data_IF_862433689226
#
_entry.id   IF_862433689226
#
_cell.length_a   1.000
_cell.length_b   1.000
_cell.length_c   1.000
_cell.angle_alpha   90.00
_cell.angle_beta   90.00
_cell.angle_gamma   90.00
#
_symmetry.space_group_name_H-M   'P 1'
#
loop_
_entity.id
_entity.type
_entity.pdbx_description
1 polymer ?
#
# COMPACT_ATOMS: atom_id res chain seq x y z
N UNK A 1 29.55 101.40 49.89
CA UNK A 1 28.79 99.86 50.37
C UNK A 1 27.47 100.21 49.52
N UNK A 2 27.08 99.32 47.90
CA UNK A 2 26.59 98.87 47.49
C UNK A 2 26.82 97.91 46.19
N UNK A 3 26.40 96.68 46.63
CA UNK A 3 26.74 95.51 45.42
C UNK A 3 25.38 95.38 44.83
N UNK A 4 24.70 95.32 43.69
CA UNK A 4 23.90 94.50 42.96
C UNK A 4 24.19 93.04 42.61
N UNK A 5 23.61 92.25 43.08
CA UNK A 5 23.85 90.63 43.09
C UNK A 5 22.60 90.26 42.48
N UNK A 6 22.74 89.43 41.44
CA UNK A 6 21.37 88.88 40.75
C UNK A 6 21.26 89.34 38.98
N UNK A 7 21.63 87.67 38.12
CA UNK A 7 21.05 86.49 37.55
C UNK A 7 21.14 85.33 36.47
N UNK A 8 21.41 84.16 37.40
CA UNK A 8 21.00 83.15 37.02
C UNK A 8 21.14 83.39 35.26
N UNK A 9 20.94 81.84 34.96
CA UNK A 9 21.60 81.77 33.50
C UNK A 9 22.30 79.71 33.57
N UNK A 10 21.45 78.78 34.16
CA UNK A 10 21.85 77.67 34.42
C UNK A 10 21.11 77.02 33.00
N UNK A 11 21.83 76.90 32.34
CA UNK A 11 21.76 76.22 31.14
C UNK A 11 21.67 74.72 31.17
N UNK A 12 20.52 74.39 30.85
CA UNK A 12 19.86 72.98 30.79
C UNK A 12 20.65 72.19 29.53
N UNK A 13 21.73 72.06 29.46
CA UNK A 13 22.53 71.29 28.45
C UNK A 13 21.08 69.78 28.39
N UNK A 14 20.38 69.54 27.38
CA UNK A 14 19.92 68.47 26.37
C UNK A 14 21.21 67.73 26.61
N UNK A 15 21.52 66.38 26.85
CA UNK A 15 22.06 65.58 26.65
C UNK A 15 21.31 64.93 24.78
N UNK A 16 21.61 65.88 23.82
CA UNK A 16 21.63 64.84 22.43
C UNK A 16 22.55 63.38 22.69
N UNK A 17 21.91 62.49 23.08
CA UNK A 17 21.78 60.98 22.96
C UNK A 17 21.46 60.75 21.23
N UNK A 18 22.07 59.90 20.28
CA UNK A 18 22.10 59.34 19.14
C UNK A 18 20.22 58.39 19.50
N UNK A 19 19.61 58.61 18.37
CA UNK A 19 18.20 57.79 18.31
C UNK A 19 18.33 56.50 19.05
N UNK A 20 17.85 56.08 20.03
CA UNK A 20 17.52 54.83 20.05
C UNK A 20 17.13 53.72 18.75
N UNK A 21 17.92 53.44 18.08
CA UNK A 21 16.98 52.16 17.41
C UNK A 21 17.31 51.33 17.57
N UNK A 22 15.88 50.94 18.47
CA UNK A 22 15.25 49.62 18.79
C UNK A 22 15.61 48.61 18.34
N UNK A 23 15.79 47.61 17.57
CA UNK A 23 16.15 46.35 16.66
C UNK A 23 14.82 46.46 16.28
N UNK A 24 13.75 46.86 15.17
CA UNK A 24 12.67 46.38 14.48
C UNK A 24 12.58 44.88 14.37
N UNK A 25 11.48 43.62 15.17
CA UNK A 25 11.78 42.37 14.72
C UNK A 25 11.97 42.09 13.83
N UNK A 26 12.99 41.01 13.39
CA UNK A 26 12.94 40.75 11.43
C UNK A 26 11.64 40.24 11.81
N UNK A 27 10.71 40.52 11.28
CA UNK A 27 9.49 40.04 10.54
C UNK A 27 10.31 39.09 9.46
N UNK A 28 10.53 37.08 10.30
CA UNK A 28 10.92 36.04 9.75
C UNK A 28 9.36 36.12 8.83
N UNK A 29 9.27 36.17 7.61
CA UNK A 29 8.05 35.85 6.77
C UNK A 29 7.65 34.24 6.67
N UNK A 30 6.87 33.84 7.14
CA UNK A 30 5.83 32.79 7.44
C UNK A 30 4.85 32.17 6.57
N UNK A 31 4.71 30.79 5.99
CA UNK A 31 4.16 29.29 5.60
C UNK A 31 3.52 28.72 6.50
N UNK A 32 2.36 28.42 5.94
CA UNK A 32 1.48 27.16 6.91
C UNK A 32 2.19 25.97 5.83
N UNK A 33 2.29 24.61 6.90
CA UNK A 33 2.93 23.52 6.61
C UNK A 33 1.63 23.34 5.17
N UNK A 34 1.88 22.53 4.28
CA UNK A 34 1.35 22.45 3.15
C UNK A 34 0.65 20.95 3.13
N UNK A 35 0.80 20.22 4.33
CA UNK A 35 0.07 19.07 4.40
C UNK A 35 -1.35 19.47 4.59
N UNK A 36 -2.08 18.19 3.39
CA UNK A 36 -3.96 18.54 3.06
C UNK A 36 -4.19 17.47 4.77
N UNK A 37 -5.32 17.88 5.36
CA UNK A 37 -6.17 16.94 6.08
C UNK A 37 -6.73 15.97 5.34
N UNK A 38 -6.91 14.60 6.02
CA UNK A 38 -7.46 13.78 5.41
C UNK A 38 -8.94 13.64 4.92
N UNK A 39 -9.16 13.06 3.92
CA UNK A 39 -10.81 12.95 3.21
C UNK A 39 -11.75 13.28 4.29
N UNK A 40 -11.73 11.88 5.43
CA UNK A 40 -12.40 12.05 6.44
C UNK A 40 -12.86 13.09 7.15
N UNK A 41 -11.76 13.79 7.88
CA UNK A 41 -11.87 15.34 8.44
C UNK A 41 -12.31 16.49 7.58
N UNK A 42 -12.22 16.10 6.36
CA UNK A 42 -13.06 17.58 5.70
C UNK A 42 -14.60 18.10 6.33
N UNK A 43 -15.11 16.90 6.58
CA UNK A 43 -16.51 17.30 7.65
C UNK A 43 -16.34 18.79 8.14
N UNK A 44 -14.97 18.96 8.75
CA UNK A 44 -14.86 20.18 9.73
C UNK A 44 -14.40 21.52 8.99
N UNK A 45 -15.28 22.63 8.08
CA UNK A 45 -15.04 23.35 7.47
C UNK A 45 -13.71 24.28 8.47
N UNK A 46 -12.87 24.68 8.06
CA UNK A 46 -12.43 25.92 7.78
C UNK A 46 -10.77 26.09 7.29
N UNK A 47 -9.74 25.46 7.46
CA UNK A 47 -8.49 25.23 6.81
C UNK A 47 -8.57 23.87 6.18
N UNK A 48 -7.96 23.60 5.02
CA UNK A 48 -7.06 22.60 4.65
C UNK A 48 -5.99 21.79 4.68
N UNK A 49 -5.40 22.66 5.51
CA UNK A 49 -3.89 22.42 5.99
C UNK A 49 -3.81 22.55 7.46
N UNK A 50 -2.73 21.72 7.41
CA UNK A 50 -1.79 21.91 8.66
C UNK A 50 -1.64 23.31 9.09
N UNK A 51 -1.69 24.34 10.43
CA UNK A 51 -1.61 25.31 10.91
C UNK A 51 -0.54 25.55 11.87
N UNK A 52 0.78 24.60 11.43
CA UNK A 52 2.26 24.50 11.59
C UNK A 52 2.60 26.13 11.13
N UNK A 53 3.73 26.85 11.39
CA UNK A 53 3.96 28.31 10.64
C UNK A 53 5.30 27.57 10.39
N UNK A 54 5.80 27.99 9.29
CA UNK A 54 7.07 27.75 9.25
C UNK A 54 7.92 28.81 8.13
N UNK A 55 9.63 29.06 8.55
CA UNK A 55 9.84 29.92 7.15
C UNK A 55 9.77 29.62 6.18
N UNK A 56 9.24 31.13 5.58
CA UNK A 56 9.50 31.30 4.17
C UNK A 56 9.82 30.04 3.33
N UNK A 57 11.29 30.46 3.28
CA UNK A 57 12.53 29.65 2.94
C UNK A 57 12.50 28.50 3.19
N UNK A 58 11.81 27.62 4.19
CA UNK A 58 12.18 26.76 5.05
C UNK A 58 11.25 24.99 4.58
N UNK A 59 11.43 24.11 4.60
CA UNK A 59 10.51 22.67 4.36
C UNK A 59 9.32 23.34 4.35
N UNK A 60 8.40 22.50 2.75
CA UNK A 60 7.04 22.32 2.88
C UNK A 60 6.31 21.93 3.80
N UNK A 61 6.77 21.01 4.13
CA UNK A 61 6.04 20.32 5.46
C UNK A 61 6.62 20.49 6.98
N UNK A 62 5.98 20.57 8.02
CA UNK A 62 6.38 20.53 9.03
C UNK A 62 7.10 19.27 9.59
N UNK A 63 7.47 19.37 10.90
CA UNK A 63 8.70 18.09 10.93
C UNK A 63 8.09 17.03 11.36
N UNK A 64 6.68 16.35 11.76
CA UNK A 64 5.32 15.77 11.62
C UNK A 64 5.49 15.13 10.95
N UNK A 65 4.73 16.27 10.10
CA UNK A 65 4.13 15.84 8.40
C UNK A 65 5.56 15.50 7.71
N UNK A 66 6.72 15.75 7.84
CA UNK A 66 7.98 15.30 7.13
C UNK A 66 7.98 14.03 7.24
N UNK A 67 7.67 13.68 8.69
CA UNK A 67 8.08 12.03 9.09
C UNK A 67 6.68 10.82 8.49
N UNK A 68 5.90 12.16 8.82
CA UNK A 68 4.74 10.57 7.97
C UNK A 68 5.01 10.74 6.66
N UNK A 69 5.16 11.51 5.80
CA UNK A 69 5.66 11.61 4.44
C UNK A 69 6.62 10.38 3.95
N UNK A 70 7.80 10.55 4.79
CA UNK A 70 8.73 9.30 4.68
C UNK A 70 8.00 8.36 5.15
N UNK A 71 7.37 8.37 6.43
CA UNK A 71 6.78 6.50 6.67
C UNK A 71 5.84 6.00 5.42
N UNK A 72 4.96 7.10 4.69
CA UNK A 72 4.28 6.81 4.25
C UNK A 72 4.92 6.02 2.75
N UNK A 73 5.62 6.97 2.29
CA UNK A 73 6.50 6.32 1.51
C UNK A 73 7.59 5.50 1.54
N UNK A 74 7.78 5.56 2.54
CA UNK A 74 8.74 3.57 2.74
C UNK A 74 7.72 2.66 2.71
N UNK A 75 6.39 2.56 3.70
CA UNK A 75 5.75 1.86 3.57
C UNK A 75 4.83 1.25 2.11
N UNK A 76 4.56 2.20 1.48
CA UNK A 76 3.95 2.08 -0.21
C UNK A 76 5.10 1.36 -0.95
N UNK A 77 6.70 2.10 -0.98
CA UNK A 77 7.37 1.31 -1.61
C UNK A 77 8.04 -0.05 -1.16
N UNK A 78 8.29 -0.21 0.26
CA UNK A 78 7.83 -1.79 0.15
C UNK A 78 7.10 -2.98 -0.36
N UNK A 79 5.65 -2.50 -0.28
CA UNK A 79 4.91 -3.08 -0.72
C UNK A 79 4.75 -3.04 -2.19
N UNK A 80 5.35 -2.19 -2.80
CA UNK A 80 5.59 -2.10 -4.20
C UNK A 80 6.79 -3.40 -4.90
N UNK A 81 7.81 -2.81 -3.97
CA UNK A 81 8.97 -4.35 -4.10
C UNK A 81 8.38 -5.71 -3.80
N UNK A 82 7.54 -6.29 -2.65
CA UNK A 82 7.22 -7.64 -2.49
C UNK A 82 6.18 -7.48 -3.37
N UNK A 83 5.07 -6.51 -3.77
CA UNK A 83 4.45 -6.69 -5.02
C UNK A 83 4.59 -7.72 -6.31
N UNK A 84 5.76 -6.55 -7.07
CA UNK A 84 6.87 -6.88 -8.20
C UNK A 84 7.29 -7.99 -7.98
N UNK A 85 7.75 -8.58 -6.81
CA UNK A 85 8.28 -9.85 -7.31
C UNK A 85 7.14 -10.88 -6.64
N UNK A 86 6.52 -10.76 -6.89
CA UNK A 86 5.32 -12.12 -7.13
C UNK A 86 4.82 -11.48 -8.84
N UNK A 87 4.36 -10.46 -9.24
CA UNK A 87 3.79 -10.23 -10.38
C UNK A 87 4.35 -11.69 -11.55
N UNK A 88 5.21 -12.01 -11.73
CA UNK A 88 6.07 -12.89 -12.48
C UNK A 88 4.97 -14.43 -12.22
N UNK A 89 5.13 -14.52 -11.35
CA UNK A 89 3.86 -15.66 -11.19
C UNK A 89 2.13 -15.73 -11.05
N UNK A 90 2.46 -15.20 -11.02
CA UNK A 90 1.24 -13.99 -10.77
C UNK A 90 0.60 -14.12 -12.23
N UNK A 91 1.31 -13.57 -13.16
CA UNK A 91 1.26 -13.39 -14.90
C UNK A 91 1.24 -15.34 -15.32
N UNK A 92 2.56 -15.84 -14.60
CA UNK A 92 2.75 -17.35 -15.08
C UNK A 92 0.93 -18.28 -15.03
N UNK A 93 0.37 -17.78 -13.79
CA UNK A 93 -0.85 -18.15 -13.30
C UNK A 93 -1.89 -18.12 -14.02
N UNK A 94 -2.08 -16.96 -14.56
CA UNK A 94 -3.03 -16.09 -15.61
C UNK A 94 -2.95 -16.83 -17.01
N UNK A 95 -1.48 -16.87 -17.38
CA UNK A 95 -1.46 -17.92 -18.66
C UNK A 95 -1.88 -19.17 -18.35
N UNK A 96 -1.65 -19.61 -17.24
CA UNK A 96 -1.41 -21.30 -17.19
C UNK A 96 -3.15 -21.19 -16.97
N UNK A 97 -4.11 -20.75 -16.22
CA UNK A 97 -5.54 -20.45 -15.97
C UNK A 97 -6.23 -20.42 -17.21
N UNK A 98 -5.91 -19.35 -18.19
CA UNK A 98 -6.40 -19.05 -19.61
C UNK A 98 -6.05 -20.71 -20.35
N UNK A 99 -5.15 -21.13 -20.07
CA UNK A 99 -5.09 -22.43 -21.28
C UNK A 99 -5.69 -23.89 -20.58
N UNK A 100 -6.29 -23.54 -19.08
CA UNK A 100 -6.62 -24.76 -18.26
C UNK A 100 -5.93 -25.93 -17.57
N UNK A 101 -4.39 -25.03 -17.82
CA UNK A 101 -3.27 -25.82 -17.37
C UNK A 101 -3.04 -26.10 -15.65
N UNK A 102 -4.48 -26.10 -14.64
CA UNK A 102 -4.51 -26.89 -13.74
C UNK A 102 -5.13 -28.05 -13.49
N UNK A 103 -4.22 -29.20 -13.47
CA UNK A 103 -5.00 -30.27 -13.24
C UNK A 103 -4.75 -30.92 -11.56
N UNK A 104 -4.36 -30.63 -11.02
CA UNK A 104 -4.45 -30.88 -9.55
C UNK A 104 -4.44 -29.86 -8.81
N UNK A 105 -5.21 -30.63 -7.37
CA UNK A 105 -5.81 -29.52 -6.26
C UNK A 105 -4.98 -28.73 -5.28
N UNK A 106 -3.56 -29.03 -5.45
CA UNK A 106 -2.28 -28.67 -4.96
C UNK A 106 -1.89 -27.32 -5.76
N UNK A 107 -2.28 -27.56 -6.94
CA UNK A 107 -1.19 -26.46 -7.74
C UNK A 107 -2.42 -25.11 -7.49
N UNK A 108 -3.29 -25.63 -7.74
CA UNK A 108 -4.64 -24.52 -7.63
C UNK A 108 -4.57 -23.94 -5.90
N UNK A 109 -4.31 -24.50 -4.97
CA UNK A 109 -4.12 -24.16 -3.65
C UNK A 109 -2.89 -23.08 -3.32
N UNK A 110 -2.09 -23.56 -4.34
CA UNK A 110 -0.84 -23.00 -4.57
C UNK A 110 -0.76 -21.19 -5.39
N UNK A 111 -1.11 -21.67 -6.33
CA UNK A 111 -2.17 -20.21 -7.08
C UNK A 111 -2.87 -19.50 -6.01
N UNK A 112 -3.44 -20.26 -5.73
CA UNK A 112 -4.58 -19.21 -4.33
C UNK A 112 -3.49 -18.27 -3.63
N UNK A 113 -2.59 -19.36 -2.78
CA UNK A 113 -1.31 -18.83 -1.95
C UNK A 113 -1.25 -17.18 -2.24
N UNK A 114 -0.54 -17.50 -3.53
CA UNK A 114 0.23 -16.52 -4.09
C UNK A 114 -0.43 -15.56 -4.92
N UNK A 115 -1.94 -15.39 -4.91
CA UNK A 115 -2.57 -14.80 -5.68
C UNK A 115 -2.62 -13.69 -4.13
N UNK A 116 -3.63 -14.17 -3.10
CA UNK A 116 -3.72 -13.27 -2.26
C UNK A 116 -2.84 -12.77 -1.61
N UNK A 117 -1.75 -13.22 -1.81
CA UNK A 117 -0.18 -12.24 -1.41
C UNK A 117 -0.12 -11.49 -1.91
N UNK A 118 0.32 -11.47 -3.39
CA UNK A 118 -0.06 -10.71 -4.32
C UNK A 118 -1.36 -9.28 -4.12
N UNK A 119 -2.31 -9.79 -3.88
CA UNK A 119 -3.31 -8.91 -3.66
C UNK A 119 -3.29 -8.04 -2.35
N UNK A 120 -2.58 -8.71 -1.14
CA UNK A 120 -2.55 -7.21 0.24
C UNK A 120 -1.57 -6.88 -0.32
N UNK A 121 -0.57 -7.57 -0.96
CA UNK A 121 0.55 -6.21 -1.37
C UNK A 121 0.28 -4.98 -1.74
N UNK A 122 -0.40 -4.98 -2.85
CA UNK A 122 -0.98 -4.45 -4.06
C UNK A 122 -2.02 -3.30 -3.34
N UNK A 123 -3.12 -3.89 -2.61
CA UNK A 123 -3.84 -3.10 -1.67
C UNK A 123 -3.29 -2.26 -0.78
N UNK A 124 -1.66 -2.93 0.49
CA UNK A 124 -1.17 -2.06 0.91
C UNK A 124 -0.87 -0.83 0.12
N UNK A 125 0.01 -1.16 -0.98
CA UNK A 125 0.46 -0.16 -1.86
C UNK A 125 -0.09 1.06 -2.10
N UNK A 126 -1.21 0.70 -2.66
CA UNK A 126 -2.55 1.59 -2.89
C UNK A 126 -3.20 2.25 -2.00
N UNK A 127 -3.11 1.88 -0.99
CA UNK A 127 -3.69 2.22 0.34
C UNK A 127 -3.21 3.44 0.58
N UNK A 128 -1.67 2.79 1.18
CA UNK A 128 -0.60 3.82 1.73
C UNK A 128 -0.08 5.09 0.46
N UNK A 129 -0.25 5.02 -1.07
CA UNK A 129 0.02 6.05 -1.90
C UNK A 129 -1.50 6.83 -1.60
N UNK A 130 -2.03 6.42 -1.71
CA UNK A 130 -4.18 7.10 -1.44
C UNK A 130 -3.41 7.91 -0.26
N UNK A 131 -3.05 7.81 0.53
CA UNK A 131 -2.89 8.47 1.98
C UNK A 131 -1.49 9.29 1.44
N UNK A 132 -0.55 8.85 1.06
CA UNK A 132 0.27 9.78 0.36
C UNK A 132 0.25 10.72 -0.01
N UNK A 133 -1.09 10.94 -0.96
CA UNK A 133 -1.59 11.66 -1.63
C UNK A 133 -2.01 13.20 -1.06
N UNK A 134 -1.90 12.81 0.21
CA UNK A 134 -2.18 14.62 1.09
C UNK A 134 -0.58 14.84 1.21
N UNK A 135 0.07 14.68 0.73
CA UNK A 135 1.48 15.17 1.33
C UNK A 135 2.01 16.18 -0.46
N UNK A 136 1.19 15.74 -1.45
CA UNK A 136 1.39 16.73 -2.59
C UNK A 136 0.84 17.79 -2.53
N UNK A 137 1.22 18.54 -3.38
CA UNK A 137 1.19 20.07 -3.16
C UNK A 137 -0.34 20.59 -3.35
N UNK A 138 -0.73 21.16 -3.38
CA UNK A 138 -2.20 22.05 -4.15
C UNK A 138 -2.27 21.98 -5.22
N UNK A 139 -1.33 21.95 -6.26
CA UNK A 139 -1.27 21.73 -7.51
C UNK A 139 -1.62 20.58 -8.39
N UNK A 140 -1.76 19.81 -7.50
CA UNK A 140 -2.77 17.89 -7.98
C UNK A 140 -1.27 17.15 -7.90
N UNK A 141 -2.10 15.61 -7.63
CA UNK A 141 -0.88 14.40 -7.33
C UNK A 141 -0.20 14.89 -8.29
N UNK A 142 0.93 14.00 -7.91
CA UNK A 142 2.33 13.87 -9.62
C UNK A 142 1.61 12.82 -10.44
N UNK A 143 0.86 13.62 -11.60
CA UNK A 143 1.19 11.99 -12.62
C UNK A 143 1.38 11.23 -12.59
N UNK A 144 2.39 10.93 -12.45
CA UNK A 144 3.27 9.13 -12.03
C UNK A 144 3.01 8.72 -11.13
N UNK A 145 2.47 9.19 -9.79
CA UNK A 145 1.83 8.73 -9.25
C UNK A 145 0.28 8.38 -9.23
N UNK A 146 -0.82 9.19 -9.63
CA UNK A 146 -1.61 8.60 -10.27
C UNK A 146 -1.87 7.82 -11.02
N UNK A 147 -1.08 7.63 -12.11
CA UNK A 147 -0.85 6.55 -12.98
C UNK A 147 -0.28 5.23 -12.26
N UNK A 148 0.69 5.15 -11.47
CA UNK A 148 0.87 4.10 -10.64
C UNK A 148 -0.19 3.52 -9.98
N UNK A 149 -0.85 4.28 -9.17
CA UNK A 149 -2.16 4.06 -8.57
C UNK A 149 -3.10 3.05 -9.57
N UNK A 150 -3.75 3.98 -10.50
CA UNK A 150 -4.33 3.30 -11.72
C UNK A 150 -3.85 2.14 -12.04
N UNK A 151 -2.81 1.47 -12.00
CA UNK A 151 -2.02 0.11 -12.51
C UNK A 151 -1.90 -0.47 -11.22
N UNK A 152 -1.67 -0.30 -10.56
CA UNK A 152 -2.13 -1.56 -8.53
C UNK A 152 -3.40 -1.68 -8.94
N UNK A 153 -4.35 -1.00 -9.05
CA UNK A 153 -5.72 -1.27 -9.03
C UNK A 153 -6.18 -2.24 -10.44
N UNK A 154 -5.61 -1.53 -11.74
CA UNK A 154 -5.60 -2.94 -12.45
C UNK A 154 -5.36 -4.49 -12.38
N UNK A 155 -3.71 -4.30 -11.46
CA UNK A 155 -3.22 -5.46 -11.62
C UNK A 155 -3.72 -6.09 -10.50
N UNK A 156 -5.03 -5.48 -9.50
CA UNK A 156 -5.21 -6.15 -8.27
C UNK A 156 -6.84 -6.61 -9.22
N UNK A 157 -7.45 -6.14 -9.84
CA UNK A 157 -9.01 -6.58 -10.86
C UNK A 157 -8.61 -7.52 -12.01
N UNK A 158 -6.82 -7.88 -12.21
CA UNK A 158 -6.41 -9.25 -12.70
C UNK A 158 -6.67 -10.59 -12.45
N UNK A 159 -5.38 -9.75 -10.79
CA UNK A 159 -5.56 -10.84 -9.67
C UNK A 159 -6.63 -11.19 -9.38
N UNK A 160 -7.49 -10.52 -8.88
CA UNK A 160 -8.97 -11.15 -8.47
C UNK A 160 -9.60 -11.84 -9.37
N UNK A 161 -9.55 -11.82 -10.43
CA UNK A 161 -10.47 -12.50 -11.85
C UNK A 161 -9.82 -13.53 -11.63
N UNK A 162 -8.39 -13.85 -11.89
CA UNK A 162 -7.96 -15.20 -11.71
C UNK A 162 -7.80 -16.41 -10.63
N UNK A 163 -8.06 -15.41 -9.76
CA UNK A 163 -8.82 -16.06 -8.00
C UNK A 163 -10.14 -16.77 -8.42
N UNK A 164 -11.12 -15.76 -9.27
CA UNK A 164 -12.67 -16.45 -9.28
C UNK A 164 -12.42 -17.51 -10.24
N UNK A 165 -11.91 -17.87 -11.27
CA UNK A 165 -11.64 -19.06 -12.47
C UNK A 165 -11.29 -20.01 -11.59
N UNK A 166 -10.01 -20.10 -10.86
CA UNK A 166 -9.15 -20.60 -9.56
C UNK A 166 -9.94 -21.36 -8.46
N UNK A 167 -10.95 -20.89 -7.97
CA UNK A 167 -12.26 -20.89 -7.03
C UNK A 167 -13.18 -22.40 -8.14
N UNK A 168 -13.68 -21.93 -9.22
CA UNK A 168 -14.37 -22.96 -10.17
C UNK A 168 -13.42 -24.16 -10.45
N UNK A 169 -12.39 -23.99 -11.20
CA UNK A 169 -11.29 -24.91 -10.97
C UNK A 169 -11.36 -26.14 -9.72
N UNK A 170 -11.05 -25.17 -8.86
CA UNK A 170 -11.03 -26.21 -7.52
C UNK A 170 -12.08 -26.53 -7.15
N UNK A 171 -13.54 -26.65 -7.54
CA UNK A 171 -14.64 -27.43 -7.15
C UNK A 171 -14.59 -28.76 -8.05
N UNK A 172 -14.02 -28.12 -9.61
CA UNK A 172 -14.15 -29.52 -10.82
C UNK A 172 -13.64 -30.11 -10.07
N UNK A 173 -12.26 -30.02 -9.67
CA UNK A 173 -11.10 -31.44 -9.49
C UNK A 173 -11.36 -31.68 -8.08
N UNK A 174 -12.21 -31.53 -7.03
CA UNK A 174 -12.93 -32.09 -5.88
C UNK A 174 -14.15 -33.05 -6.75
N UNK A 175 -14.40 -32.57 -7.54
CA UNK A 175 -15.61 -33.03 -7.73
C UNK A 175 -15.41 -34.21 -8.51
N UNK A 176 -13.98 -34.18 -9.63
CA UNK A 176 -13.98 -35.29 -10.20
C UNK A 176 -12.69 -36.26 -9.47
N UNK A 177 -12.08 -35.69 -8.37
CA UNK A 177 -12.01 -36.90 -7.29
C UNK A 177 -12.61 -37.40 -6.34
N UNK A 178 -14.20 -36.86 -6.14
CA UNK A 178 -15.13 -37.75 -5.50
C UNK A 178 -15.78 -39.15 -6.30
N UNK A 179 -16.17 -38.52 -7.73
CA UNK A 179 -16.55 -39.82 -8.85
C UNK A 179 -15.48 -40.10 -9.16
N UNK A 180 -14.03 -40.12 -9.08
CA UNK A 180 -13.11 -41.17 -9.01
C UNK A 180 -13.41 -42.30 -8.24
N UNK A 181 -13.18 -41.76 -6.57
CA UNK A 181 -13.81 -42.64 -5.34
C UNK A 181 -14.53 -43.51 -5.71
N UNK A 182 -15.87 -43.07 -5.88
CA UNK A 182 -17.05 -43.78 -6.11
C UNK A 182 -16.74 -44.87 -7.12
N UNK A 183 -16.25 -44.56 -7.94
CA UNK A 183 -16.08 -45.31 -9.72
C UNK A 183 -15.18 -46.59 -8.68
N UNK A 184 -14.14 -46.36 -8.10
CA UNK A 184 -13.01 -47.34 -7.76
C UNK A 184 -13.33 -48.26 -6.56
N UNK A 185 -14.33 -47.54 -5.67
CA UNK A 185 -15.08 -48.22 -4.20
C UNK A 185 -16.15 -49.02 -5.18
N UNK A 186 -16.72 -48.80 -6.30
CA UNK A 186 -18.12 -49.57 -6.99
C UNK A 186 -17.46 -50.64 -7.60
N UNK A 187 -16.56 -50.66 -8.46
CA UNK A 187 -15.52 -51.39 -8.99
C UNK A 187 -14.69 -52.60 -7.99
N UNK A 188 -14.21 -52.08 -6.95
CA UNK A 188 -14.01 -52.91 -5.52
C UNK A 188 -15.42 -53.62 -5.05
N UNK A 189 -16.32 -52.90 -4.67
CA UNK A 189 -17.50 -53.93 -4.38
C UNK A 189 -18.19 -54.92 -6.06
N UNK A 190 -17.58 -54.72 -6.89
CA UNK A 190 -18.33 -55.52 -8.50
C UNK A 190 -17.13 -56.75 -8.23
N UNK A 191 -15.69 -56.49 -7.85
CA UNK A 191 -14.54 -57.59 -7.54
C UNK A 191 -15.22 -58.27 -5.95
N UNK A 192 -15.39 -57.51 -5.59
CA UNK A 192 -15.55 -59.08 -4.21
C UNK A 192 -16.91 -59.15 -4.27
N UNK A 193 -17.91 -59.01 -5.20
CA UNK A 193 -19.17 -59.95 -5.29
C UNK A 193 -18.96 -60.68 -6.41
N UNK A 194 -18.42 -60.49 -7.32
CA UNK A 194 -17.42 -61.70 -8.61
C UNK A 194 -17.12 -62.53 -7.66
N UNK A 195 -16.03 -62.06 -6.88
CA UNK A 195 -14.81 -63.84 -6.18
C UNK A 195 -16.55 -64.01 -4.89
N UNK A 196 -17.44 -63.43 -4.52
CA UNK A 196 -18.22 -64.16 -3.55
C UNK A 196 -19.49 -65.28 -4.84
N UNK A 197 -19.51 -64.97 -6.10
CA UNK A 197 -20.03 -65.64 -7.01
C UNK A 197 -19.40 -66.96 -7.44
N UNK A 198 -17.96 -67.09 -7.44
CA UNK A 198 -17.24 -67.89 -8.28
C UNK A 198 -16.99 -69.08 -6.71
N UNK A 199 -16.68 -68.61 -5.63
CA UNK A 199 -17.37 -69.61 -4.75
C UNK A 199 -18.46 -70.10 -3.77
N UNK A 200 -19.58 -69.70 -4.66
CA UNK A 200 -21.04 -70.40 -4.69
C UNK A 200 -21.03 -71.61 -4.42
N UNK A 201 -21.43 -72.59 -3.66
CA UNK A 201 -22.22 -73.56 -4.24
C UNK A 201 -23.16 -73.60 -4.97
N UNK A 202 -23.58 -74.48 -5.57
CA UNK A 202 -24.49 -75.12 -6.56
C UNK A 202 -26.02 -74.44 -6.38
N UNK A 203 -26.35 -74.69 -4.82
CA UNK A 203 -27.67 -75.16 -3.72
C UNK A 203 -28.10 -73.56 -4.11
N UNK A 204 -27.57 -72.27 -3.81
CA UNK A 204 -28.30 -71.20 -3.27
C UNK A 204 -28.44 -70.12 -4.62
N UNK A 205 -29.00 -70.24 -5.58
CA UNK A 205 -28.76 -69.53 -6.69
C UNK A 205 -30.47 -69.05 -7.12
N UNK A 206 -31.08 -69.02 -6.33
CA UNK A 206 -32.52 -68.97 -6.76
C UNK A 206 -32.93 -67.48 -5.48
N UNK A 207 -32.20 -66.71 -5.23
CA UNK A 207 -32.99 -65.65 -4.62
C UNK A 207 -32.15 -64.28 -4.24
N UNK A 208 -32.03 -63.78 -5.48
CA UNK A 208 -31.24 -62.03 -5.77
C UNK A 208 -31.84 -61.83 -6.82
N UNK A 209 -33.16 -61.56 -6.84
CA UNK A 209 -33.55 -60.50 -7.61
C UNK A 209 -34.81 -59.61 -6.69
N UNK A 210 -34.16 -58.07 -6.63
CA UNK A 210 -34.65 -56.87 -6.29
C UNK A 210 -33.82 -55.63 -6.19
N UNK A 211 -33.97 -54.67 -7.14
CA UNK A 211 -34.40 -53.35 -6.98
C UNK A 211 -32.95 -52.61 -6.25
N UNK A 212 -32.23 -51.42 -6.74
CA UNK A 212 -32.68 -50.12 -6.00
C UNK A 212 -31.95 -49.26 -7.48
N UNK A 213 -32.97 -48.63 -7.79
CA UNK A 213 -32.74 -47.14 -8.54
C UNK A 213 -32.89 -46.09 -8.11
N UNK A 214 -32.20 -45.57 -7.60
CA UNK A 214 -32.09 -44.38 -6.85
C UNK A 214 -32.07 -42.99 -7.47
N UNK A 215 -32.94 -42.22 -7.34
CA UNK A 215 -33.14 -41.12 -8.79
C UNK A 215 -31.88 -40.29 -7.55
N UNK A 216 -31.06 -39.22 -8.35
CA UNK A 216 -30.59 -38.70 -7.58
C UNK A 216 -31.42 -36.94 -7.58
N UNK A 217 -31.26 -36.58 -7.05
CA UNK A 217 -32.20 -35.56 -6.63
C UNK A 217 -30.99 -34.26 -6.81
N UNK A 218 -31.44 -32.98 -7.72
CA UNK A 218 -30.73 -32.28 -8.04
C UNK A 218 -30.67 -31.28 -6.75
N UNK A 219 -29.75 -30.62 -6.28
CA UNK A 219 -29.81 -29.46 -5.17
C UNK A 219 -30.81 -28.53 -5.98
N UNK A 220 -31.44 -27.62 -5.14
CA UNK A 220 -32.25 -26.80 -5.85
C UNK A 220 -31.33 -25.50 -6.06
N UNK A 221 -31.99 -25.41 -7.44
CA UNK A 221 -31.76 -23.72 -8.51
C UNK A 221 -31.85 -22.84 -7.27
N UNK A 222 -31.22 -22.46 -6.40
CA UNK A 222 -31.35 -21.33 -5.64
C UNK A 222 -31.59 -19.99 -6.83
N UNK A 223 -32.15 -19.75 -7.29
CA UNK A 223 -31.94 -18.13 -8.12
C UNK A 223 -30.93 -16.87 -7.43
N UNK A 224 -29.53 -16.85 -8.44
CA UNK A 224 -28.93 -16.45 -8.00
C UNK A 224 -29.46 -15.24 -9.78
N UNK A 225 -29.39 -14.05 -9.26
CA UNK A 225 -29.52 -12.92 -10.10
C UNK A 225 -28.29 -12.57 -10.87
N UNK A 226 -27.79 -13.25 -11.69
CA UNK A 226 -26.88 -13.62 -12.27
C UNK A 226 -27.00 -12.50 -13.44
N UNK A 227 -26.82 -10.76 -13.16
CA UNK A 227 -26.33 -10.08 -13.88
C UNK A 227 -24.98 -10.69 -14.80
N UNK A 228 -25.14 -10.76 -16.06
CA UNK A 228 -24.36 -11.58 -17.14
C UNK A 228 -23.50 -10.67 -17.10
N UNK A 229 -22.16 -10.64 -16.16
CA UNK A 229 -20.91 -10.26 -16.03
C UNK A 229 -20.27 -10.51 -17.64
N UNK A 230 -20.00 -9.98 -18.39
CA UNK A 230 -19.46 -10.29 -19.68
C UNK A 230 -18.24 -10.40 -18.98
N UNK A 231 -18.16 -11.69 -20.10
CA UNK A 231 -16.87 -11.99 -19.70
C UNK A 231 -15.98 -11.48 -20.35
N UNK A 232 -15.67 -10.40 -19.98
CA UNK A 232 -14.32 -10.17 -20.52
C UNK A 232 -13.45 -10.35 -20.34
N UNK A 233 -12.70 -11.13 -22.12
CA UNK A 233 -11.53 -11.72 -21.95
C UNK A 233 -10.20 -10.72 -21.02
N UNK A 234 -9.87 -10.96 -19.84
CA UNK A 234 -9.11 -10.57 -19.29
C UNK A 234 -7.42 -9.65 -19.86
N UNK A 235 -7.15 -8.66 -20.48
CA UNK A 235 -6.35 -8.46 -20.37
C UNK A 235 -4.67 -8.57 -19.49
N UNK A 236 -4.02 -9.59 -19.77
CA UNK A 236 -2.85 -10.07 -19.07
C UNK A 236 -2.02 -8.68 -19.28
N UNK A 237 -2.02 -8.25 -20.48
CA UNK A 237 -0.89 -6.75 -20.49
C UNK A 237 -0.37 -5.89 -19.61
N UNK A 238 -1.43 -5.83 -18.95
CA UNK A 238 -1.46 -5.26 -17.64
C UNK A 238 -0.14 -5.61 -16.48
N UNK A 239 -0.42 -6.99 -16.44
CA UNK A 239 0.28 -7.56 -15.78
C UNK A 239 1.69 -8.18 -16.22
N UNK A 240 1.97 -7.67 -17.48
CA UNK A 240 3.12 -7.46 -18.07
C UNK A 240 3.75 -6.14 -17.74
N UNK A 241 3.29 -5.13 -17.67
CA UNK A 241 3.70 -3.38 -17.47
C UNK A 241 4.44 -3.76 -15.62
N UNK A 242 5.94 -3.25 -15.65
CA UNK A 242 6.34 -2.77 -14.54
C UNK A 242 5.99 -1.37 -14.87
N UNK A 243 6.64 -1.46 -13.13
CA UNK A 243 6.88 0.64 -13.57
C UNK A 243 7.35 1.17 -14.25
N UNK A 244 6.64 2.43 -14.89
CA UNK A 244 7.25 2.95 -16.12
C UNK A 244 8.26 4.00 -15.45
N UNK A 245 8.91 4.53 -16.66
CA UNK A 245 9.72 5.68 -16.44
C UNK A 245 9.23 7.10 -15.83
N UNK A 246 8.08 7.49 -15.60
CA UNK A 246 7.64 8.63 -15.30
C UNK A 246 6.92 8.18 -13.84
N UNK A 247 6.59 6.67 -13.98
CA UNK A 247 6.12 6.34 -12.23
C UNK A 247 7.42 6.52 -11.35
N UNK A 248 9.02 5.55 -11.98
CA UNK A 248 9.81 6.05 -11.19
C UNK A 248 10.41 7.43 -10.80
N UNK A 249 10.33 8.09 -11.72
CA UNK A 249 10.62 9.54 -11.48
C UNK A 249 9.49 10.24 -10.15
N UNK A 250 8.77 9.97 -10.59
CA UNK A 250 7.73 10.43 -9.69
C UNK A 250 7.60 9.96 -7.97
N UNK A 251 8.58 8.58 -7.81
CA UNK A 251 9.37 8.16 -6.61
C UNK A 251 10.30 8.73 -6.53
N UNK A 252 11.66 8.79 -7.59
CA UNK A 252 12.56 9.75 -6.88
C UNK A 252 12.02 11.06 -6.59
N UNK A 253 11.80 12.36 -7.02
CA UNK A 253 11.11 13.01 -6.96
C UNK A 253 10.04 13.24 -5.21
N UNK A 254 9.50 12.66 -5.42
CA UNK A 254 9.11 12.27 -3.85
C UNK A 254 10.23 12.18 -2.97
N UNK A 255 11.25 10.94 -2.90
CA UNK A 255 12.32 10.94 -2.01
C UNK A 255 13.16 12.49 -1.97
N UNK A 256 13.93 12.65 -2.75
CA UNK A 256 14.75 13.57 -2.90
C UNK A 256 13.83 14.60 -1.88
N UNK A 257 12.56 14.78 -2.23
CA UNK A 257 11.93 16.23 -1.34
C UNK A 257 12.03 15.81 -0.17
N UNK A 258 11.62 14.69 0.57
CA UNK A 258 11.25 14.08 1.39
C UNK A 258 13.06 14.29 2.44
N UNK A 259 13.95 14.18 1.73
CA UNK A 259 15.42 13.41 2.06
C UNK A 259 15.82 15.26 2.48
N UNK A 260 15.72 16.16 1.60
CA UNK A 260 15.78 17.13 1.88
C UNK A 260 14.74 17.77 2.92
N UNK A 261 13.53 17.80 2.98
CA UNK A 261 12.95 18.75 4.23
C UNK A 261 13.52 17.64 5.57
N UNK A 262 14.31 16.60 5.71
CA UNK A 262 14.73 15.69 6.97
C UNK A 262 15.89 16.10 7.41
N UNK A 263 16.73 16.91 6.04
CA UNK A 263 17.84 17.26 6.42
C UNK A 263 17.90 18.38 7.11
N UNK A 264 17.23 19.41 6.32
CA UNK A 264 16.79 20.61 6.81
C UNK A 264 16.32 21.06 8.20
N UNK A 265 15.58 19.81 8.85
CA UNK A 265 15.16 19.73 10.37
C UNK A 265 16.69 19.34 11.09
N UNK A 266 17.56 18.29 11.06
CA UNK A 266 18.66 17.83 11.34
C UNK A 266 19.54 19.20 11.32
N UNK A 267 19.77 20.05 10.42
CA UNK A 267 20.81 21.29 10.37
C UNK A 267 20.36 22.42 11.37
N UNK A 268 18.92 22.55 11.59
CA UNK A 268 18.47 23.14 12.31
C UNK A 268 18.26 22.90 13.67
N UNK A 269 18.18 21.78 13.87
CA UNK A 269 18.27 21.63 15.71
C UNK A 269 19.87 21.60 16.02
N UNK A 270 20.56 21.41 15.27
CA UNK A 270 22.06 21.11 15.61
C UNK A 270 22.75 22.67 15.81
N UNK A 271 22.06 23.65 15.28
CA UNK A 271 22.16 25.75 15.22
C UNK A 271 21.76 25.93 16.51
N UNK A 272 20.61 25.16 17.39
CA UNK A 272 20.26 25.63 18.57
C UNK A 272 20.81 25.16 19.87
N UNK A 273 21.90 24.06 19.92
CA UNK A 273 22.42 23.30 21.20
C UNK A 273 23.30 24.33 21.81
N UNK A 274 23.15 26.12 21.67
CA UNK A 274 24.52 26.57 22.33
C UNK A 274 23.55 27.19 23.97
N UNK A 275 22.23 28.05 23.09
CA UNK A 275 21.92 29.04 24.34
C UNK A 275 19.97 28.75 24.88
N UNK A 276 19.68 27.81 25.73
CA UNK A 276 18.45 27.69 26.07
C UNK A 276 18.19 26.63 26.71
N UNK A 277 17.92 26.43 28.47
CA UNK A 277 17.67 25.97 29.39
C UNK A 277 17.07 24.33 28.81
N UNK A 278 17.55 23.30 29.48
CA UNK A 278 16.62 21.88 29.09
C UNK A 278 15.67 21.87 29.39
N UNK A 279 14.53 21.93 29.11
CA UNK A 279 13.44 20.87 29.10
C UNK A 279 13.03 19.56 28.32
N UNK A 280 13.43 18.55 29.08
CA UNK A 280 13.34 17.17 28.04
C UNK A 280 12.23 17.10 27.71
N UNK A 281 11.99 17.07 26.09
CA UNK A 281 11.13 15.86 25.65
C UNK A 281 11.76 14.95 24.87
N UNK A 282 12.04 13.42 25.34
CA UNK A 282 13.01 12.78 24.49
C UNK A 282 11.79 11.60 23.49
N UNK A 283 12.27 12.13 22.83
CA UNK A 283 11.48 11.26 21.98
C UNK A 283 12.29 10.93 20.25
N UNK A 284 13.07 9.64 19.75
CA UNK A 284 13.74 9.33 19.07
C UNK A 284 13.61 10.04 18.04
N UNK A 285 15.25 9.83 17.76
CA UNK A 285 15.87 10.62 16.23
C UNK A 285 17.44 10.16 16.30
N UNK A 286 17.47 8.28 16.19
CA UNK A 286 18.26 7.99 15.40
C UNK A 286 17.93 6.56 14.74
N UNK A 287 17.79 6.72 13.16
CA UNK A 287 17.88 5.48 12.78
C UNK A 287 17.45 5.52 11.02
N UNK A 288 16.66 6.71 10.73
CA UNK A 288 16.14 6.97 9.16
C UNK A 288 17.07 6.96 8.65
N UNK A 289 18.33 7.63 8.83
CA UNK A 289 19.73 8.14 8.01
C UNK A 289 20.30 6.94 7.17
N UNK A 290 20.59 5.64 8.22
CA UNK A 290 21.37 4.39 7.48
C UNK A 290 21.22 3.34 6.48
N UNK A 291 20.10 3.89 5.93
CA UNK A 291 19.85 2.73 4.84
C UNK A 291 19.35 3.26 3.58
N UNK A 292 19.59 4.38 3.61
CA UNK A 292 19.86 4.81 1.85
C UNK A 292 21.24 4.66 1.26
N UNK A 293 22.08 4.54 2.00
CA UNK A 293 23.44 4.69 1.34
C UNK A 293 23.90 2.50 1.18
N UNK A 294 23.04 1.64 1.54
CA UNK A 294 23.46 0.20 1.12
C UNK A 294 22.89 -0.35 -0.34
N UNK A 295 22.26 -0.32 -1.05
CA UNK A 295 21.32 -0.57 -1.69
C UNK A 295 21.91 -0.16 -3.10
N UNK A 296 23.00 0.45 -3.30
CA UNK A 296 23.90 0.96 -4.63
C UNK A 296 24.49 -0.50 -5.27
N UNK A 297 24.72 -1.68 -4.56
CA UNK A 297 25.90 -2.60 -4.98
C UNK A 297 25.73 -4.22 -4.69
N UNK A 298 24.47 -4.88 -5.47
CA UNK A 298 24.21 -5.66 -5.29
C UNK A 298 23.41 -5.85 -6.86
N UNK A 299 23.81 -5.51 -8.05
CA UNK A 299 23.36 -6.44 -9.16
C UNK A 299 24.41 -6.51 -10.31
N UNK A 300 25.72 -7.44 -10.47
CA UNK A 300 26.05 -7.87 -11.24
C UNK A 300 25.75 -9.58 -11.31
N UNK A 301 25.35 -10.26 -12.33
CA UNK A 301 25.81 -11.38 -12.41
C UNK A 301 26.92 -11.97 -13.19
N UNK A 302 27.27 -12.55 -12.29
CA UNK A 302 28.31 -13.85 -13.12
C UNK A 302 27.35 -14.85 -13.81
#
# INVERSE_FOLDING_TARGET
MTTPRRRRGRRHQHPTGPPESSPQPIEVERKYCEAVLDEDDKACYFQPLCTVLLPMHGPRLCRRHTRECAESCRLYKDASRRMEALQPRVLEFSRRNKRGGFHLLHEVAEAFRIMDEFIFWADLELRERRGHTRFYAFVGSDPGHEKRMINVDKHMGIARKVQRDLRLRMYELQAEARRSEQREEAGRRGRARQQRWRSASPEEEQRVVRCFAMRVIRPDEEESDSEQEELEEVDDSALEEMMDEEELRADERTEREILEMLQWYSRSESGVSSVVGRTRDRDDCVDMLAYSTRNLDVMAPD
#
